data_IF_109431798927
#
_entry.id   IF_109431798927
#
_cell.length_a   1.000
_cell.length_b   1.000
_cell.length_c   1.000
_cell.angle_alpha   90.00
_cell.angle_beta   90.00
_cell.angle_gamma   90.00
#
_symmetry.space_group_name_H-M   'P 1'
#
loop_
_entity.id
_entity.type
_entity.pdbx_description
1 polymer ?
#
# COMPACT_ATOMS: atom_id res chain seq x y z
N UNK A 1 22.56 12.72 10.93
CA UNK A 1 22.03 11.41 11.88
C UNK A 1 21.44 10.41 10.19
N UNK A 2 21.51 9.53 10.38
CA UNK A 2 21.54 8.67 9.39
C UNK A 2 20.54 7.94 9.60
N UNK A 3 19.22 8.38 8.90
CA UNK A 3 17.69 7.97 8.54
C UNK A 3 17.86 5.97 8.42
N UNK A 4 17.60 5.30 9.87
CA UNK A 4 17.47 4.20 9.39
C UNK A 4 16.83 3.92 8.39
N UNK A 5 16.63 2.78 7.65
CA UNK A 5 15.55 2.10 7.33
C UNK A 5 14.24 1.65 8.19
N UNK A 6 14.86 1.71 9.57
CA UNK A 6 13.61 1.18 10.82
C UNK A 6 12.43 2.16 10.98
N UNK A 7 13.73 3.78 11.41
CA UNK A 7 12.71 4.84 11.79
C UNK A 7 12.20 5.30 9.91
N UNK A 8 12.33 5.22 9.12
CA UNK A 8 11.49 5.53 7.17
C UNK A 8 10.49 4.56 7.54
N UNK A 9 10.49 3.24 8.15
CA UNK A 9 9.57 2.29 8.07
C UNK A 9 8.52 2.88 9.47
N UNK A 10 8.97 2.96 10.69
CA UNK A 10 7.92 3.50 11.81
C UNK A 10 7.48 5.18 11.48
N UNK A 11 7.85 5.75 10.81
CA UNK A 11 6.97 6.96 10.64
C UNK A 11 5.98 7.17 9.38
N UNK A 12 6.71 5.65 8.49
CA UNK A 12 5.50 5.86 6.91
C UNK A 12 4.55 4.97 7.09
N UNK A 13 4.86 4.06 8.48
CA UNK A 13 3.78 2.90 8.24
C UNK A 13 2.31 3.15 8.64
N UNK A 14 2.01 4.12 9.52
CA UNK A 14 0.62 4.84 9.53
C UNK A 14 0.04 5.44 7.69
N UNK A 15 0.54 5.83 7.52
CA UNK A 15 0.78 6.70 5.99
C UNK A 15 0.59 5.39 4.61
N UNK A 16 1.19 4.58 5.23
CA UNK A 16 1.33 3.15 4.14
C UNK A 16 -0.30 2.50 4.64
N UNK A 17 -0.43 2.27 5.77
CA UNK A 17 -1.75 1.67 6.18
C UNK A 17 -2.83 2.13 5.39
N UNK A 18 -3.05 3.75 5.69
CA UNK A 18 -4.11 4.44 4.84
C UNK A 18 -4.01 4.37 3.26
N UNK A 19 -3.11 5.01 2.92
CA UNK A 19 -2.74 4.50 1.46
C UNK A 19 -3.40 3.09 1.11
N UNK A 20 -3.66 2.23 1.62
CA UNK A 20 -3.35 0.18 1.66
C UNK A 20 -4.68 0.27 1.64
N UNK A 21 -6.04 0.78 2.67
CA UNK A 21 -6.96 0.89 3.11
C UNK A 21 -7.94 1.88 1.71
N UNK A 22 -7.46 2.76 1.67
CA UNK A 22 -7.89 3.79 0.39
C UNK A 22 -8.00 3.06 -0.73
N UNK A 23 -6.93 2.34 -1.35
CA UNK A 23 -6.62 1.24 -2.87
C UNK A 23 -7.64 0.14 -2.41
N UNK A 24 -7.83 -0.11 -0.86
CA UNK A 24 -8.50 -1.36 -0.98
C UNK A 24 -10.10 -0.94 -1.47
N UNK A 25 -10.20 -0.08 -1.12
CA UNK A 25 -11.97 0.34 -0.81
C UNK A 25 -12.20 0.76 -2.40
N UNK A 26 -11.24 0.22 -3.12
CA UNK A 26 -11.67 1.29 -4.34
C UNK A 26 -12.05 -0.50 -5.24
N UNK A 27 -11.56 -1.80 -4.57
CA UNK A 27 -11.40 -3.00 -5.29
C UNK A 27 -13.05 -3.11 -5.45
N UNK A 28 -14.13 -3.00 -4.67
CA UNK A 28 -15.55 -3.36 -5.41
C UNK A 28 -16.04 -2.25 -6.37
N UNK A 29 -15.41 -0.91 -6.44
CA UNK A 29 -15.56 0.11 -7.20
C UNK A 29 -15.16 -0.66 -8.80
N UNK A 30 -13.48 -0.62 -8.70
CA UNK A 30 -13.09 -1.01 -10.27
C UNK A 30 -13.24 -2.74 -10.22
N UNK A 31 -13.28 -3.81 -9.35
CA UNK A 31 -13.42 -4.92 -9.68
C UNK A 31 -12.65 -5.53 -10.35
N UNK A 32 -12.89 -6.51 -11.82
CA UNK A 32 -11.77 -6.47 -12.60
C UNK A 32 -10.53 -6.02 -13.03
N UNK A 33 -10.80 -4.50 -13.17
CA UNK A 33 -10.03 -3.46 -13.47
C UNK A 33 -8.97 -2.81 -12.35
N UNK A 34 -9.10 -3.48 -10.93
CA UNK A 34 -8.73 -2.55 -9.53
C UNK A 34 -7.12 -3.03 -9.77
N UNK A 35 -6.88 -4.55 -9.80
CA UNK A 35 -5.40 -4.77 -9.78
C UNK A 35 -4.22 -3.91 -10.93
N UNK A 36 -5.13 -3.78 -12.40
CA UNK A 36 -3.98 -2.70 -13.09
C UNK A 36 -4.48 -1.73 -12.58
N UNK A 37 -5.25 -0.51 -11.91
CA UNK A 37 -5.14 0.51 -11.20
C UNK A 37 -4.01 1.01 -10.23
N UNK A 38 -4.32 -0.53 -9.28
CA UNK A 38 -3.53 -0.52 -8.08
C UNK A 38 -2.01 -0.35 -8.69
N UNK A 39 -1.49 -1.37 -9.48
CA UNK A 39 -0.29 -1.40 -9.94
C UNK A 39 -0.07 0.17 -10.68
N UNK A 40 -0.84 1.05 -11.31
CA UNK A 40 -0.89 2.01 -11.61
C UNK A 40 -0.58 3.45 -11.01
N UNK A 41 -1.04 3.29 -9.45
CA UNK A 41 -0.91 4.04 -8.28
C UNK A 41 0.31 3.57 -7.53
N UNK A 42 0.44 2.32 -7.21
CA UNK A 42 1.98 1.74 -6.58
C UNK A 42 3.39 2.08 -7.27
N UNK A 43 3.30 2.28 -8.92
CA UNK A 43 4.15 2.98 -9.86
C UNK A 43 4.43 4.52 -9.74
N UNK A 44 3.53 5.41 -8.98
CA UNK A 44 3.42 6.88 -8.66
C UNK A 44 3.78 7.20 -7.41
N UNK A 45 3.94 6.04 -6.39
CA UNK A 45 4.45 6.11 -4.91
C UNK A 45 5.99 6.11 -5.02
N UNK A 46 6.85 7.15 -4.59
CA UNK A 46 8.14 6.76 -4.07
C UNK A 46 8.06 7.76 -2.88
N UNK A 47 9.19 7.49 -2.44
CA UNK A 47 10.19 6.52 -2.52
C UNK A 47 10.16 5.16 -2.83
N UNK A 48 10.57 4.24 -3.22
CA UNK A 48 10.51 2.88 -3.70
C UNK A 48 9.91 2.03 -2.24
N UNK A 49 10.94 1.87 -0.91
CA UNK A 49 10.81 1.38 0.36
C UNK A 49 9.45 1.64 0.46
N UNK A 50 8.88 3.16 0.32
CA UNK A 50 7.18 3.34 0.74
C UNK A 50 6.41 2.66 0.01
N UNK A 51 6.47 2.18 -1.43
CA UNK A 51 5.83 2.04 -2.26
C UNK A 51 5.58 0.24 -2.02
N UNK A 52 6.59 -0.38 -1.75
CA UNK A 52 6.92 -2.08 -0.82
C UNK A 52 5.87 -1.79 0.49
N UNK A 53 5.77 -0.99 0.95
CA UNK A 53 4.94 -0.81 2.32
C UNK A 53 3.40 -0.75 2.15
N UNK A 54 3.10 0.26 1.41
CA UNK A 54 1.91 0.04 0.81
C UNK A 54 1.25 -1.37 0.08
N UNK A 55 2.23 -1.93 -0.55
CA UNK A 55 1.47 -3.26 -1.19
C UNK A 55 2.04 -4.44 -0.03
N UNK A 56 2.53 -4.53 1.24
CA UNK A 56 2.29 -5.39 1.77
C UNK A 56 0.90 -4.87 3.01
N UNK A 57 0.75 -3.85 3.42
CA UNK A 57 -0.19 -3.49 4.07
C UNK A 57 -1.48 -3.74 3.45
N UNK A 58 -1.80 -3.57 1.80
CA UNK A 58 -2.44 -3.68 0.78
C UNK A 58 -2.84 -5.67 0.86
N UNK A 59 -1.57 -6.32 0.39
CA UNK A 59 -1.84 -7.50 0.57
C UNK A 59 -2.47 -8.53 2.15
N UNK A 60 -1.89 -8.28 2.95
CA UNK A 60 -2.60 -8.04 4.33
C UNK A 60 -4.24 -7.98 4.47
N UNK A 61 -4.97 -6.72 4.10
CA UNK A 61 -5.88 -6.42 3.93
C UNK A 61 -6.83 -7.38 3.10
N UNK A 62 -6.38 -7.28 1.70
CA UNK A 62 -7.15 -8.81 1.05
C UNK A 62 -7.01 -10.02 1.59
N UNK A 63 -5.87 -10.56 2.49
CA UNK A 63 -5.43 -11.77 2.94
C UNK A 63 -6.53 -11.76 3.68
N UNK A 64 -6.93 -11.03 4.72
CA UNK A 64 -8.05 -10.48 6.00
C UNK A 64 -9.59 -10.94 5.56
N UNK A 65 -9.58 -9.99 4.49
CA UNK A 65 -10.74 -9.71 3.64
C UNK A 65 -11.32 -11.34 2.97
N UNK A 66 -10.96 -12.34 2.26
CA UNK A 66 -10.60 -13.37 1.85
C UNK A 66 -10.68 -14.73 2.78
N UNK A 67 -11.00 -14.47 3.84
CA UNK A 67 -10.68 -15.45 5.28
C UNK A 67 -11.80 -15.11 6.15
#
# INVERSE_FOLDING_TARGET
MTQTRADFHEQNLASAQDEARRLFGQKTLLQGAWLNWVASQLYQLQPAPYASMVRRELARLQETSEN
#
